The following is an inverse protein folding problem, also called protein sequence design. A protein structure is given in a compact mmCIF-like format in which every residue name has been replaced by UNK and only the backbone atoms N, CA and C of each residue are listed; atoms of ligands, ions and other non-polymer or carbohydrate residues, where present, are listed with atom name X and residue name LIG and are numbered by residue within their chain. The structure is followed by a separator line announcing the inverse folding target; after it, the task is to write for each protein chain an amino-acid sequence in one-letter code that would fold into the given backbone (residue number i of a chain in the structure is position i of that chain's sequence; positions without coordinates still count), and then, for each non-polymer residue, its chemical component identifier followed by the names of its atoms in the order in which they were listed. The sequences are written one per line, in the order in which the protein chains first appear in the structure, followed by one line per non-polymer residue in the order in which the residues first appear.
data_IF_758651219296
#
_entry.id   IF_758651219296
#
_cell.length_a   1.000
_cell.length_b   1.000
_cell.length_c   1.000
_cell.angle_alpha   90.00
_cell.angle_beta   90.00
_cell.angle_gamma   90.00
#
_symmetry.space_group_name_H-M   'P 1'
#
loop_
_entity.id
_entity.type
_entity.pdbx_description
1 polymer ?
#
# COMPACT_ATOMS: atom_id res chain seq x y z
N UNK A 1 26.06 20.44 -60.02
CA UNK A 1 25.81 18.74 -60.21
C UNK A 1 26.14 17.92 -58.98
N UNK A 2 25.33 16.97 -57.80
CA UNK A 2 25.49 16.72 -56.85
C UNK A 2 25.48 17.29 -55.73
N UNK A 3 24.67 17.57 -54.88
CA UNK A 3 23.90 17.07 -53.97
C UNK A 3 24.46 15.46 -53.33
N UNK A 4 24.63 15.64 -52.32
CA UNK A 4 24.88 13.78 -51.55
C UNK A 4 24.46 14.34 -50.00
N UNK A 5 23.30 14.11 -49.45
CA UNK A 5 22.44 14.85 -48.33
C UNK A 5 22.92 14.54 -46.80
N UNK A 6 23.00 15.07 -45.90
CA UNK A 6 22.94 15.73 -44.67
C UNK A 6 22.04 14.32 -44.49
N UNK A 7 22.59 13.43 -43.64
CA UNK A 7 22.01 12.35 -43.07
C UNK A 7 21.41 12.65 -41.38
N UNK A 8 20.66 13.71 -41.21
CA UNK A 8 20.48 13.89 -39.94
C UNK A 8 19.65 12.92 -39.14
N UNK A 9 20.15 12.04 -38.78
CA UNK A 9 19.65 10.57 -38.18
C UNK A 9 19.03 11.48 -36.62
N UNK A 10 17.17 11.63 -36.89
CA UNK A 10 16.72 12.39 -36.06
C UNK A 10 15.97 11.14 -34.89
N UNK A 11 16.85 10.53 -34.27
CA UNK A 11 16.75 9.03 -32.88
C UNK A 11 15.42 9.67 -32.42
N UNK A 12 14.13 9.59 -32.59
CA UNK A 12 13.01 9.64 -32.06
C UNK A 12 13.21 8.74 -30.58
N UNK A 13 13.41 9.43 -29.62
CA UNK A 13 12.79 8.09 -28.50
C UNK A 13 11.45 7.97 -28.20
N UNK A 14 11.17 6.94 -28.77
CA UNK A 14 9.67 6.46 -28.19
C UNK A 14 9.43 6.13 -26.81
N UNK A 15 8.91 6.84 -25.81
CA UNK A 15 8.92 6.45 -24.80
C UNK A 15 7.76 5.73 -24.30
N UNK A 16 7.72 3.92 -24.43
CA UNK A 16 6.94 3.23 -24.57
C UNK A 16 6.10 3.41 -23.07
N UNK A 17 4.84 4.27 -23.02
CA UNK A 17 4.46 4.23 -21.56
C UNK A 17 3.00 3.28 -21.40
N UNK A 18 3.27 2.58 -20.34
CA UNK A 18 2.62 1.07 -20.13
C UNK A 18 1.55 1.50 -19.28
N UNK A 19 0.44 1.13 -19.62
CA UNK A 19 -1.53 1.27 -19.60
C UNK A 19 -1.59 0.53 -17.85
N UNK A 20 -1.71 1.12 -17.15
CA UNK A 20 -2.51 0.31 -15.72
C UNK A 20 -3.41 0.54 -15.67
N UNK A 21 -4.17 -0.82 -15.16
CA UNK A 21 -5.94 -0.50 -14.94
C UNK A 21 -6.09 -0.70 -13.39
N UNK A 22 -6.54 0.09 -12.73
CA UNK A 22 -7.19 0.24 -11.61
C UNK A 22 -8.52 0.31 -11.52
N UNK A 23 -8.99 -0.67 -10.45
CA UNK A 23 -10.39 -0.60 -9.90
C UNK A 23 -10.74 -0.32 -8.38
N UNK A 24 -11.15 0.68 -7.98
CA UNK A 24 -11.97 0.87 -6.57
C UNK A 24 -13.63 0.38 -6.31
N UNK A 25 -13.29 -0.23 -5.83
CA UNK A 25 -14.64 -0.76 -4.93
C UNK A 25 -14.82 -0.25 -4.04
N UNK A 26 -15.55 0.55 -3.62
CA UNK A 26 -16.43 0.89 -2.03
C UNK A 26 -17.81 0.43 -1.68
N UNK A 27 -17.68 0.18 -0.68
CA UNK A 27 -18.57 -0.56 0.12
C UNK A 27 -18.38 0.49 1.61
N UNK A 28 -19.51 1.43 1.93
CA UNK A 28 -19.89 1.78 3.20
C UNK A 28 -21.09 1.74 3.62
N UNK A 29 -20.90 0.91 4.75
CA UNK A 29 -22.35 1.10 5.52
C UNK A 29 -22.28 1.47 6.64
N UNK A 30 -21.29 2.78 6.86
CA UNK A 30 -21.65 3.95 8.17
C UNK A 30 -20.70 5.44 7.40
N UNK A 31 -21.65 6.25 8.24
CA UNK A 31 -20.73 7.30 7.90
C UNK A 31 -19.74 7.57 8.81
N UNK A 32 -18.33 7.84 8.19
CA UNK A 32 -17.08 8.20 8.91
C UNK A 32 -16.29 9.00 8.92
N UNK A 33 -17.12 10.35 9.70
CA UNK A 33 -16.70 11.82 9.62
C UNK A 33 -15.72 11.81 10.33
N UNK A 34 -14.54 12.54 10.43
CA UNK A 34 -13.14 12.89 11.20
C UNK A 34 -12.94 14.20 11.19
N UNK A 35 -13.03 14.93 12.19
CA UNK A 35 -13.52 15.94 13.07
C UNK A 35 -11.91 16.79 13.19
N UNK A 36 -11.66 17.71 13.64
CA UNK A 36 -10.69 18.63 13.57
C UNK A 36 -9.73 18.34 15.23
N UNK A 37 -8.26 17.96 15.21
CA UNK A 37 -7.80 17.07 16.39
C UNK A 37 -7.93 15.34 16.32
N UNK A 38 -8.91 15.05 15.67
CA UNK A 38 -9.15 13.19 15.36
C UNK A 38 -8.09 13.21 14.68
N UNK A 39 -7.24 12.06 15.32
CA UNK A 39 -6.17 11.27 13.28
C UNK A 39 -6.97 9.41 13.18
N UNK A 40 -5.69 9.58 12.41
CA UNK A 40 -6.28 7.55 12.15
C UNK A 40 -4.94 6.81 11.57
N UNK A 41 -5.22 5.94 12.36
CA UNK A 41 -3.70 5.06 12.00
C UNK A 41 -3.86 3.85 10.85
N UNK A 42 -2.96 3.79 10.00
CA UNK A 42 -2.52 3.01 8.88
C UNK A 42 -2.12 1.76 9.56
N UNK A 43 -2.45 0.25 9.39
CA UNK A 43 -1.69 -0.70 9.88
C UNK A 43 -1.46 -1.72 9.10
N UNK A 44 -1.02 -2.36 9.30
CA UNK A 44 -0.90 -3.75 8.30
C UNK A 44 -1.49 -4.77 8.84
N UNK A 45 -2.90 -5.24 8.27
CA UNK A 45 -3.56 -5.82 8.67
C UNK A 45 -2.94 -7.31 9.38
N UNK A 46 -2.48 -7.77 10.71
CA UNK A 46 -2.32 -9.39 11.27
C UNK A 46 -2.34 -10.05 10.39
N UNK A 47 -1.47 -11.05 9.56
CA UNK A 47 -1.78 -12.47 9.06
C UNK A 47 -1.14 -13.25 9.47
N UNK A 48 -1.86 -14.56 9.61
CA UNK A 48 -1.14 -15.87 10.43
C UNK A 48 -0.63 -16.02 8.97
N UNK A 49 -0.68 -16.26 7.75
CA UNK A 49 0.13 -16.71 6.80
C UNK A 49 -0.02 -15.94 5.77
N UNK A 50 1.65 -15.54 4.65
CA UNK A 50 1.68 -15.21 3.84
C UNK A 50 2.21 -13.80 4.23
N UNK A 51 2.23 -12.55 2.55
CA UNK A 51 3.08 -11.56 2.65
C UNK A 51 1.35 -10.60 2.75
N UNK A 52 1.67 -9.91 3.86
CA UNK A 52 0.67 -8.68 4.14
C UNK A 52 0.66 -7.55 3.15
N UNK A 53 -0.02 -6.13 3.20
CA UNK A 53 0.54 -5.20 2.70
C UNK A 53 2.00 -4.76 2.57
N UNK A 54 2.85 -4.31 1.40
CA UNK A 54 4.02 -3.66 1.05
C UNK A 54 4.28 -2.44 1.42
N UNK A 55 5.37 -2.60 2.36
CA UNK A 55 5.39 -1.06 3.49
C UNK A 55 5.45 0.04 2.44
N UNK A 56 6.48 0.04 1.15
CA UNK A 56 6.06 1.09 0.43
C UNK A 56 4.67 1.71 -0.39
N UNK A 57 3.35 0.80 -0.55
CA UNK A 57 1.98 1.10 -0.71
C UNK A 57 1.74 1.51 0.68
N UNK A 58 1.85 1.38 2.02
CA UNK A 58 1.72 1.65 2.92
C UNK A 58 1.58 3.19 3.54
N UNK A 59 2.91 3.60 2.88
CA UNK A 59 3.96 4.51 3.07
C UNK A 59 3.00 5.66 2.13
N UNK A 60 2.67 5.18 0.61
CA UNK A 60 1.92 5.54 -0.59
C UNK A 60 0.76 6.04 -0.20
N UNK A 61 -0.19 5.45 0.53
CA UNK A 61 -1.31 5.76 1.57
C UNK A 61 -1.64 6.57 2.19
N UNK A 62 -0.61 6.47 3.17
CA UNK A 62 -0.15 7.40 4.25
C UNK A 62 0.07 8.48 3.88
N UNK A 63 0.79 9.23 2.96
CA UNK A 63 1.23 10.40 2.44
C UNK A 63 -0.06 10.60 1.48
N UNK A 64 -0.41 9.87 0.78
CA UNK A 64 -1.73 10.51 -0.10
C UNK A 64 -3.09 11.25 0.88
N UNK A 65 -3.13 10.46 1.65
CA UNK A 65 -4.18 10.63 3.34
C UNK A 65 -3.72 12.13 3.97
N UNK A 66 -2.60 12.27 4.02
CA UNK A 66 -1.80 12.98 4.83
C UNK A 66 -1.87 14.24 3.83
N UNK A 67 -1.91 14.50 2.68
CA UNK A 67 -1.19 15.24 1.55
C UNK A 67 -2.89 15.53 1.24
N UNK A 68 -4.10 15.10 1.04
CA UNK A 68 -4.90 14.92 0.41
C UNK A 68 -5.71 16.44 0.74
N UNK A 69 -6.75 16.75 0.14
CA UNK A 69 -7.62 18.11 0.10
C UNK A 69 -8.28 18.44 1.81
N UNK A 70 -8.61 17.14 2.03
CA UNK A 70 -8.77 17.63 3.95
C UNK A 70 -8.02 17.47 4.50
N UNK A 71 -6.45 16.63 4.90
CA UNK A 71 -5.56 17.00 5.61
C UNK A 71 -6.35 15.85 6.63
N UNK A 72 -6.14 14.66 6.32
CA UNK A 72 -6.31 14.21 8.06
C UNK A 72 -4.82 14.03 8.34
N UNK A 73 -5.05 13.98 9.54
CA UNK A 73 -3.96 13.49 10.54
C UNK A 73 -3.34 11.85 10.75
N UNK A 74 -2.60 11.43 10.27
CA UNK A 74 -2.73 9.98 10.26
C UNK A 74 -1.21 9.98 11.27
N UNK A 75 -1.71 9.30 12.55
CA UNK A 75 -0.49 8.99 13.21
C UNK A 75 0.49 8.13 13.21
N UNK A 76 1.67 8.30 13.70
CA UNK A 76 2.72 7.29 13.14
C UNK A 76 2.44 5.81 13.25
N UNK A 77 2.31 4.53 12.72
CA UNK A 77 2.00 3.26 12.82
C UNK A 77 2.98 2.64 14.10
N UNK A 78 4.42 2.59 14.21
CA UNK A 78 4.97 2.32 15.14
C UNK A 78 4.88 2.88 16.57
N UNK A 79 4.85 4.38 16.99
CA UNK A 79 4.62 5.28 18.22
C UNK A 79 3.34 4.22 18.68
N UNK A 80 2.13 4.25 17.90
CA UNK A 80 0.69 3.94 17.78
C UNK A 80 1.20 2.42 18.72
N UNK A 81 1.48 1.56 17.67
CA UNK A 81 1.86 0.28 18.02
C UNK A 81 2.24 0.04 19.56
N UNK A 82 3.76 0.98 19.84
CA UNK A 82 4.42 0.69 20.65
C UNK A 82 3.62 1.27 21.96
N UNK A 83 2.73 2.40 21.77
CA UNK A 83 2.40 2.80 22.85
C UNK A 83 1.11 2.06 23.30
N UNK A 84 0.56 1.47 22.33
CA UNK A 84 -0.69 0.20 22.54
C UNK A 84 0.21 -1.06 22.90
N UNK A 85 1.01 -1.54 22.93
CA UNK A 85 1.68 -2.84 23.75
C UNK A 85 0.73 -3.47 25.05
N UNK A 86 0.58 -4.46 24.83
CA UNK A 86 0.77 -6.04 24.34
C UNK A 86 -0.43 -6.35 22.82
N UNK A 87 -1.19 -5.10 22.80
CA UNK A 87 -2.53 -5.53 22.15
C UNK A 87 -2.66 -5.21 20.29
N UNK A 88 -1.68 -4.73 19.95
CA UNK A 88 -1.55 -3.94 18.57
C UNK A 88 -0.61 -4.35 17.91
N UNK A 89 0.20 -5.43 19.02
CA UNK A 89 1.80 -6.10 18.19
C UNK A 89 1.08 -6.81 16.60
N UNK A 90 1.53 -7.43 15.79
CA UNK A 90 1.67 -8.06 14.82
C UNK A 90 1.13 -9.39 15.43
N UNK A 91 0.95 -10.21 16.11
CA UNK A 91 1.08 -11.72 17.34
C UNK A 91 -0.27 -11.29 17.84
N UNK A 92 -0.80 -10.05 18.46
CA UNK A 92 -1.72 -9.94 18.99
C UNK A 92 -2.92 -8.91 18.59
N UNK A 93 -2.78 -8.14 17.50
CA UNK A 93 -3.75 -7.21 17.13
C UNK A 93 -5.21 -8.13 16.69
N UNK A 94 -6.02 -7.60 17.20
CA UNK A 94 -7.32 -7.74 16.53
C UNK A 94 -7.48 -7.54 15.12
N UNK A 95 -7.17 -8.72 14.02
CA UNK A 95 -7.77 -8.82 12.34
C UNK A 95 -9.14 -8.60 12.11
N UNK A 96 -10.08 -9.17 13.31
CA UNK A 96 -11.34 -9.28 13.42
C UNK A 96 -12.56 -8.45 14.38
N UNK A 97 -13.37 -8.50 13.40
CA UNK A 97 -14.88 -7.29 14.31
C UNK A 97 -14.94 -7.34 15.52
N UNK A 98 -15.06 -8.79 16.12
CA UNK A 98 -15.63 -9.13 17.53
C UNK A 98 -14.67 -9.29 18.30
N UNK A 99 -13.16 -9.50 17.74
CA UNK A 99 -11.49 -9.20 18.57
C UNK A 99 -11.76 -8.01 18.63
N UNK A 100 -12.01 -7.00 17.92
CA UNK A 100 -11.53 -5.40 18.11
C UNK A 100 -12.69 -4.84 18.79
N UNK A 101 -13.94 -5.17 19.13
CA UNK A 101 -14.88 -4.47 19.99
C UNK A 101 -14.44 -5.79 21.33
N UNK A 102 -13.94 -6.81 21.71
CA UNK A 102 -13.76 -7.43 22.86
C UNK A 102 -12.49 -7.06 23.11
N UNK A 103 -11.34 -6.47 22.36
CA UNK A 103 -10.32 -5.99 22.96
C UNK A 103 -10.52 -4.52 23.74
N UNK A 104 -11.41 -3.63 22.80
CA UNK A 104 -11.75 -1.94 23.63
C UNK A 104 -12.53 -2.35 25.17
N UNK A 105 -13.15 -3.36 24.73
CA UNK A 105 -13.64 -3.63 25.94
C UNK A 105 -12.63 -3.93 27.12
N UNK A 106 -11.70 -4.31 27.10
CA UNK A 106 -10.80 -4.52 28.55
C UNK A 106 -10.11 -2.96 28.96
N UNK A 107 -10.10 -3.16 30.67
CA UNK A 107 -10.60 -1.98 31.43
C UNK A 107 -8.94 -1.67 30.82
N UNK A 108 -8.75 -0.38 30.77
CA UNK A 108 -6.88 0.35 30.38
C UNK A 108 -7.23 0.90 28.49
N UNK A 109 -7.29 0.27 28.03
CA UNK A 109 -7.49 -0.23 26.40
C UNK A 109 -8.20 1.34 25.78
N UNK A 110 -9.46 1.22 26.40
CA UNK A 110 -10.00 2.76 25.92
C UNK A 110 -9.24 3.95 26.32
N UNK A 111 -8.77 3.63 27.73
CA UNK A 111 -8.30 4.97 27.77
C UNK A 111 -6.97 5.38 27.15
N UNK A 112 -6.39 4.39 26.74
CA UNK A 112 -5.17 4.61 26.00
C UNK A 112 -5.34 4.79 24.58
N UNK A 113 -6.44 4.32 23.95
CA UNK A 113 -6.65 4.66 22.77
C UNK A 113 -7.15 6.10 22.80
N UNK A 114 -7.84 6.56 23.80
CA UNK A 114 -8.40 7.97 23.86
C UNK A 114 -6.94 9.21 24.07
N UNK A 115 -6.24 8.50 24.77
CA UNK A 115 -4.65 9.67 24.53
C UNK A 115 -4.21 9.26 23.51
N UNK A 116 -4.25 8.30 23.31
CA UNK A 116 -3.28 8.19 21.43
C UNK A 116 -4.36 9.61 20.66
N UNK A 117 -5.64 9.96 20.96
CA UNK A 117 -6.21 10.43 19.97
C UNK A 117 -6.60 10.47 18.90
N UNK A 118 -6.39 8.67 18.09
CA UNK A 118 -6.85 8.13 17.24
C UNK A 118 -8.03 7.69 17.26
N UNK A 119 -8.63 8.03 16.54
CA UNK A 119 -10.03 7.71 16.28
C UNK A 119 -10.48 6.35 15.69
N UNK A 120 -9.63 6.73 14.01
CA UNK A 120 -10.01 5.54 13.47
C UNK A 120 -8.99 4.75 13.33
N UNK A 121 -9.05 3.15 12.83
CA UNK A 121 -7.71 2.55 12.91
C UNK A 121 -8.19 1.91 10.99
N UNK A 122 -7.16 1.78 10.45
CA UNK A 122 -7.71 1.52 9.07
C UNK A 122 -6.57 0.22 8.77
N UNK A 123 -7.57 -1.09 8.80
CA UNK A 123 -6.54 -1.94 8.35
C UNK A 123 -6.28 -2.44 7.12
N UNK A 124 -4.83 -2.05 6.45
CA UNK A 124 -4.69 -2.61 5.22
C UNK A 124 -4.20 -4.13 5.14
N UNK A 125 -4.96 -4.72 4.02
CA UNK A 125 -4.76 -5.90 3.34
C UNK A 125 -4.39 -6.23 2.36
N UNK A 126 -3.87 -7.36 1.43
CA UNK A 126 -3.53 -7.21 0.51
C UNK A 126 -1.86 -7.62 -0.26
N UNK A 127 -1.78 -7.91 -1.23
CA UNK A 127 -0.47 -8.15 -1.84
C UNK A 127 -0.28 -8.07 -3.43
N UNK A 128 0.68 -7.60 -3.83
CA UNK A 128 1.15 -7.76 -5.02
C UNK A 128 1.69 -9.06 -5.48
N UNK A 129 1.09 -9.71 -6.58
CA UNK A 129 1.73 -11.29 -7.38
C UNK A 129 2.39 -11.10 -8.57
N UNK A 130 3.26 -11.42 -8.97
CA UNK A 130 3.83 -11.89 -10.02
C UNK A 130 3.15 -12.78 -10.77
N UNK A 131 2.34 -12.38 -12.39
CA UNK A 131 1.08 -13.85 -12.67
C UNK A 131 1.87 -13.94 -14.05
N UNK A 132 2.34 -13.29 -14.58
CA UNK A 132 2.95 -14.46 -15.48
C UNK A 132 4.16 -13.21 -15.88
N UNK A 133 4.93 -14.35 -16.82
CA UNK A 133 6.42 -13.70 -16.90
C UNK A 133 6.99 -14.46 -18.15
N UNK A 134 8.10 -13.73 -19.07
CA UNK A 134 8.79 -14.26 -20.04
C UNK A 134 9.71 -13.71 -20.13
N UNK A 135 11.01 -14.04 -21.48
CA UNK A 135 11.84 -13.77 -21.84
C UNK A 135 12.95 -14.14 -23.36
N UNK A 136 13.48 -13.04 -23.72
CA UNK A 136 14.01 -14.13 -24.56
C UNK A 136 15.77 -13.45 -24.67
N UNK A 137 16.83 -14.53 -24.97
CA UNK A 137 18.36 -14.32 -24.26
C UNK A 137 18.52 -14.71 -25.97
N UNK A 138 19.48 -13.40 -26.69
CA UNK A 138 19.79 -14.13 -27.92
C UNK A 138 21.52 -13.71 -27.94
N UNK A 139 22.28 -14.95 -27.72
CA UNK A 139 23.85 -14.23 -27.90
C UNK A 139 24.92 -14.86 -28.78
N UNK A 140 25.78 -14.12 -29.35
CA UNK A 140 26.69 -14.05 -30.75
C UNK A 140 28.52 -13.65 -30.04
N UNK A 141 28.97 -14.50 -31.34
CA UNK A 141 30.23 -14.22 -30.95
C UNK A 141 31.20 -13.97 -31.89
N UNK A 142 32.05 -13.03 -32.05
CA UNK A 142 32.84 -12.77 -32.76
C UNK A 142 34.47 -12.69 -32.97
N UNK A 143 35.30 -12.36 -33.50
CA UNK A 143 36.47 -12.13 -33.42
C UNK A 143 36.59 -10.63 -32.78
N UNK A 144 36.96 -10.32 -31.25
CA UNK A 144 37.17 -9.11 -30.89
C UNK A 144 36.40 -9.30 -29.76
N UNK A 145 35.36 -10.43 -29.42
CA UNK A 145 34.63 -10.60 -28.42
C UNK A 145 33.04 -11.72 -28.10
N UNK A 146 32.37 -12.15 -27.21
CA UNK A 146 31.30 -12.25 -27.59
C UNK A 146 29.88 -11.67 -26.03
N UNK A 147 29.14 -11.84 -26.59
CA UNK A 147 27.40 -11.15 -25.86
C UNK A 147 26.37 -11.71 -26.07
N UNK A 148 25.91 -11.45 -25.06
CA UNK A 148 24.33 -11.48 -25.13
C UNK A 148 23.34 -10.50 -24.83
N UNK A 149 22.67 -10.66 -25.11
CA UNK A 149 20.99 -9.67 -25.30
C UNK A 149 19.74 -10.24 -25.20
N UNK A 150 19.23 -9.38 -24.08
CA UNK A 150 17.72 -10.27 -23.54
C UNK A 150 16.82 -9.12 -23.17
N UNK A 151 15.88 -9.68 -23.67
CA UNK A 151 14.86 -8.63 -23.05
C UNK A 151 13.76 -9.62 -22.02
N UNK A 152 13.40 -9.28 -20.92
CA UNK A 152 12.47 -9.74 -19.77
C UNK A 152 11.04 -9.41 -19.91
N UNK A 153 9.99 -9.24 -19.45
CA UNK A 153 8.83 -8.94 -18.85
C UNK A 153 8.26 -9.46 -17.92
N UNK A 154 7.30 -9.18 -16.70
CA UNK A 154 6.92 -9.65 -15.93
C UNK A 154 5.03 -9.10 -16.27
N UNK A 155 4.10 -9.38 -15.63
CA UNK A 155 3.29 -9.17 -15.25
C UNK A 155 2.66 -9.37 -13.92
N UNK A 156 2.16 -8.15 -13.01
CA UNK A 156 1.90 -8.44 -11.71
C UNK A 156 0.41 -7.68 -11.63
N UNK A 157 -0.06 -8.61 -10.43
CA UNK A 157 -1.49 -8.64 -10.47
C UNK A 157 -1.65 -7.97 -8.38
N UNK A 158 -2.04 -6.85 -8.30
CA UNK A 158 -2.27 -6.26 -6.85
C UNK A 158 -4.19 -6.07 -6.34
N UNK A 159 -4.35 -6.63 -5.36
CA UNK A 159 -5.35 -6.77 -4.91
C UNK A 159 -5.16 -6.24 -3.26
N UNK A 160 -5.84 -4.88 -2.65
CA UNK A 160 -5.68 -4.49 -1.39
C UNK A 160 -7.17 -4.05 -1.48
N UNK A 161 -7.40 -4.72 0.48
CA UNK A 161 -8.67 -4.01 0.93
C UNK A 161 -8.38 -3.11 2.35
N UNK A 162 -8.72 -2.35 2.32
CA UNK A 162 -9.21 -1.44 3.79
C UNK A 162 -10.12 -1.72 4.58
N UNK A 163 -10.29 -1.86 5.81
CA UNK A 163 -11.19 -2.09 6.65
C UNK A 163 -11.18 -0.74 7.61
N UNK A 164 -11.89 0.29 7.69
CA UNK A 164 -12.17 1.38 8.96
C UNK A 164 -12.89 0.80 10.12
N UNK A 165 -11.98 1.32 10.81
CA UNK A 165 -12.38 0.32 12.54
C UNK A 165 -12.78 2.02 13.34
N UNK A 166 -13.73 2.51 13.77
CA UNK A 166 -13.93 3.42 14.84
C UNK A 166 -13.69 2.84 16.25
N UNK A 167 -12.65 3.01 16.77
CA UNK A 167 -12.16 2.85 17.80
C UNK A 167 -13.39 3.38 19.36
N UNK A 168 -13.97 4.35 19.13
CA UNK A 168 -14.91 5.28 20.27
C UNK A 168 -16.10 4.40 20.40
N UNK A 169 -16.48 3.93 18.90
CA UNK A 169 -17.66 2.90 18.75
C UNK A 169 -17.86 1.60 18.72
N UNK A 170 -16.21 0.95 18.52
CA UNK A 170 -16.14 -0.41 18.21
C UNK A 170 -16.72 -1.30 17.07
N UNK A 171 -16.69 -1.08 15.90
CA UNK A 171 -17.83 -0.98 14.69
C UNK A 171 -16.93 -1.05 13.75
N UNK A 172 -16.81 -1.23 12.28
CA UNK A 172 -16.27 -1.26 11.30
C UNK A 172 -17.61 -0.60 10.28
N UNK A 173 -16.88 0.09 9.57
CA UNK A 173 -17.64 0.75 8.22
C UNK A 173 -17.28 0.40 7.17
#
# INVERSE_FOLDING_TARGET
MNVFLATTTLVGVVALTGCMQARIEESRELATPVAKGERIVILAKPQIEGAGAEDEFMDCVSDGVAGGRAGIAVHDNNEFVDRMFPWFEPSTAPGKPEAMSALLARPGVQDMVQQSGVRYVVWLDGSTRKTDGGGSLACGAAPGGAGCIGFGWWQKESAYEATIWDLKQAKSA
#
